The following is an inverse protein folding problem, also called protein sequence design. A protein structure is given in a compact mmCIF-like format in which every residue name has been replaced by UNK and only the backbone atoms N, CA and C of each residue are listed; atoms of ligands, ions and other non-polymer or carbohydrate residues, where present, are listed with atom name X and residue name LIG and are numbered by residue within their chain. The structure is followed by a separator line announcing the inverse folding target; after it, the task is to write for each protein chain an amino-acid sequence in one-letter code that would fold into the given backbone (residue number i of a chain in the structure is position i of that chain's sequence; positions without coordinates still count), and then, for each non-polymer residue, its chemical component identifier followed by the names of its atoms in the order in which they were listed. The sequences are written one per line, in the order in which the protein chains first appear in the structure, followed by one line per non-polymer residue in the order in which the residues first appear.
data_IF_494436946333
#
_entry.id   IF_494436946333
#
_cell.length_a   1.000
_cell.length_b   1.000
_cell.length_c   1.000
_cell.angle_alpha   90.00
_cell.angle_beta   90.00
_cell.angle_gamma   90.00
#
_symmetry.space_group_name_H-M   'P 1'
#
loop_
_entity.id
_entity.type
_entity.pdbx_description
1 polymer ?
#
# COMPACT_ATOMS: atom_id res chain seq x y z
N UNK A 1 -65.96 22.01 9.58
CA UNK A 1 -65.06 21.64 8.33
C UNK A 1 -63.92 22.12 8.86
N UNK A 2 -62.97 20.42 9.24
CA UNK A 2 -61.12 21.44 9.85
C UNK A 2 -60.40 20.38 8.41
N UNK A 3 -59.61 21.19 7.99
CA UNK A 3 -58.80 20.60 7.18
C UNK A 3 -57.24 20.06 7.91
N UNK A 4 -57.24 19.10 7.72
CA UNK A 4 -55.76 18.30 7.94
C UNK A 4 -54.93 18.68 6.81
N UNK A 5 -53.72 19.32 6.86
CA UNK A 5 -52.71 19.68 6.56
C UNK A 5 -52.16 18.47 6.50
N UNK A 6 -51.54 17.74 5.31
CA UNK A 6 -50.36 16.55 5.82
C UNK A 6 -49.18 17.19 4.96
N UNK A 7 -48.17 16.95 6.52
CA UNK A 7 -46.65 17.45 5.89
C UNK A 7 -46.11 15.97 5.47
N UNK A 8 -46.05 16.65 3.91
CA UNK A 8 -44.58 15.38 3.64
C UNK A 8 -43.20 15.88 3.92
N UNK A 9 -42.64 15.33 4.64
CA UNK A 9 -41.33 15.30 5.02
C UNK A 9 -40.58 14.81 3.54
N UNK A 10 -39.88 15.03 3.12
CA UNK A 10 -39.06 14.51 1.95
C UNK A 10 -37.49 14.34 2.46
N UNK A 11 -37.39 13.09 3.02
CA UNK A 11 -36.20 12.20 3.02
C UNK A 11 -35.12 12.78 1.79
N UNK A 12 -34.36 13.83 1.47
CA UNK A 12 -33.48 13.81 1.38
C UNK A 12 -32.12 13.64 1.48
N UNK A 13 -31.67 11.99 1.79
CA UNK A 13 -30.26 11.78 1.58
C UNK A 13 -30.10 10.87 0.77
N UNK A 14 -30.23 9.54 0.09
CA UNK A 14 -29.13 8.85 -0.63
C UNK A 14 -28.35 9.59 -2.26
N UNK A 15 -28.75 10.75 -2.37
CA UNK A 15 -28.21 11.09 -3.50
C UNK A 15 -26.43 11.90 -3.27
N UNK A 16 -26.46 12.24 -2.34
CA UNK A 16 -25.01 12.65 -1.66
C UNK A 16 -24.07 11.64 -1.13
N UNK A 17 -24.47 10.51 -0.72
CA UNK A 17 -23.42 9.83 -0.73
C UNK A 17 -23.15 8.76 -1.95
N UNK A 18 -24.27 8.47 -3.00
CA UNK A 18 -23.51 7.46 -4.17
C UNK A 18 -22.09 8.75 -5.04
N UNK A 19 -22.75 10.06 -5.04
CA UNK A 19 -21.45 10.69 -5.35
C UNK A 19 -20.53 10.60 -5.21
N UNK A 20 -20.25 10.53 -3.17
CA UNK A 20 -19.04 10.27 -2.49
C UNK A 20 -18.15 8.76 -2.98
N UNK A 21 -18.79 8.28 -2.90
CA UNK A 21 -18.46 6.82 -3.01
C UNK A 21 -17.82 6.34 -4.88
N UNK A 22 -18.83 6.88 -5.82
CA UNK A 22 -18.44 7.19 -7.00
C UNK A 22 -17.36 8.42 -7.41
N UNK A 23 -17.14 9.43 -6.57
CA UNK A 23 -16.02 10.38 -6.93
C UNK A 23 -14.86 9.39 -6.39
N UNK A 24 -14.88 9.11 -5.00
CA UNK A 24 -13.61 8.50 -4.66
C UNK A 24 -12.86 7.56 -5.77
N UNK A 25 -14.04 6.72 -6.19
CA UNK A 25 -14.01 5.59 -6.99
C UNK A 25 -12.67 5.87 -8.39
N UNK A 26 -13.40 6.96 -8.74
CA UNK A 26 -13.11 7.60 -10.64
C UNK A 26 -12.03 8.35 -10.44
N UNK A 27 -11.50 9.05 -9.00
CA UNK A 27 -10.38 9.96 -9.17
C UNK A 27 -9.68 9.82 -8.18
N UNK A 28 -9.46 8.39 -7.25
CA UNK A 28 -8.47 8.44 -6.45
C UNK A 28 -8.20 6.75 -6.51
N UNK A 29 -9.22 5.81 -6.35
CA UNK A 29 -8.69 4.12 -6.90
C UNK A 29 -8.50 3.91 -8.24
N UNK A 30 -9.60 4.18 -9.11
CA UNK A 30 -8.70 3.91 -10.59
C UNK A 30 -7.54 4.62 -11.03
N UNK A 31 -7.51 5.72 -10.86
CA UNK A 31 -6.36 6.32 -11.29
C UNK A 31 -4.97 5.75 -10.33
N UNK A 32 -5.17 5.76 -9.37
CA UNK A 32 -3.55 4.90 -8.51
C UNK A 32 -3.69 3.55 -9.31
N UNK A 33 -4.36 2.64 -9.58
CA UNK A 33 -4.48 0.98 -9.86
C UNK A 33 -3.84 0.68 -11.81
N UNK A 34 -4.44 2.34 -12.54
CA UNK A 34 -3.91 2.54 -13.68
C UNK A 34 -2.41 2.76 -13.64
N UNK A 35 -2.13 3.79 -12.70
CA UNK A 35 -0.51 4.07 -12.54
C UNK A 35 0.54 2.86 -11.93
N UNK A 36 -0.04 2.37 -11.59
CA UNK A 36 0.61 0.73 -10.65
C UNK A 36 0.90 0.39 -12.35
N UNK A 37 0.04 -0.14 -12.59
CA UNK A 37 -0.31 -0.87 -14.06
C UNK A 37 0.91 -0.42 -15.09
N UNK A 38 0.75 0.70 -15.44
CA UNK A 38 2.08 1.70 -16.41
C UNK A 38 3.02 1.80 -15.63
N UNK A 39 3.41 1.91 -14.61
CA UNK A 39 4.87 2.02 -13.93
C UNK A 39 5.00 0.67 -13.50
N UNK A 40 4.44 -0.27 -13.61
CA UNK A 40 5.18 -2.12 -13.55
C UNK A 40 5.59 -2.56 -15.13
N UNK A 41 4.70 -2.13 -16.11
CA UNK A 41 5.05 -2.30 -17.39
C UNK A 41 6.18 -1.70 -18.02
N UNK A 42 6.73 -0.79 -17.22
CA UNK A 42 7.95 0.10 -17.88
C UNK A 42 8.78 -0.77 -16.78
N UNK A 43 8.98 -1.27 -16.00
CA UNK A 43 9.71 -1.84 -14.99
C UNK A 43 10.00 -3.28 -15.77
N UNK A 44 8.93 -3.80 -16.15
CA UNK A 44 9.44 -4.92 -16.85
C UNK A 44 10.07 -4.89 -17.77
N UNK A 45 9.54 -3.83 -19.01
CA UNK A 45 10.11 -3.28 -19.95
C UNK A 45 11.20 -3.06 -19.90
N UNK A 46 11.94 -2.09 -18.78
CA UNK A 46 13.65 -1.69 -18.69
C UNK A 46 14.04 -2.95 -18.10
N UNK A 47 13.84 -3.96 -17.23
CA UNK A 47 14.33 -5.50 -17.05
C UNK A 47 14.42 -6.02 -18.53
N UNK A 48 13.61 -6.20 -19.09
CA UNK A 48 14.35 -7.04 -20.38
C UNK A 48 15.64 -6.33 -21.54
N UNK A 49 15.19 -4.63 -21.28
CA UNK A 49 16.44 -4.40 -21.84
C UNK A 49 18.14 -4.45 -21.04
N UNK A 50 17.85 -4.26 -19.93
CA UNK A 50 18.98 -4.34 -19.21
C UNK A 50 18.61 -4.95 -17.35
N UNK A 51 18.77 -5.81 -17.18
CA UNK A 51 18.64 -7.04 -16.07
C UNK A 51 19.78 -6.94 -15.10
N UNK A 52 20.64 -6.18 -15.19
CA UNK A 52 22.03 -5.78 -14.48
C UNK A 52 21.29 -5.66 -12.88
N UNK A 53 21.75 -5.79 -12.11
CA UNK A 53 21.20 -5.58 -10.67
C UNK A 53 21.89 -4.03 -10.64
N UNK A 54 22.92 -3.45 -11.01
CA UNK A 54 23.61 -2.08 -11.01
C UNK A 54 22.68 -0.91 -11.83
N UNK A 55 21.98 -1.38 -12.94
CA UNK A 55 21.31 -0.73 -14.01
C UNK A 55 20.35 0.46 -13.11
N UNK A 56 21.51 1.55 -13.51
CA UNK A 56 20.67 3.16 -12.79
C UNK A 56 18.63 3.00 -12.95
N UNK A 57 19.01 2.47 -14.99
CA UNK A 57 17.34 2.54 -15.63
C UNK A 57 16.88 1.60 -14.55
N UNK A 58 16.85 0.32 -14.41
CA UNK A 58 16.42 -0.32 -13.80
C UNK A 58 15.75 -0.60 -12.52
N UNK A 59 16.85 0.09 -11.73
CA UNK A 59 16.76 0.92 -9.89
C UNK A 59 15.69 1.67 -10.34
N UNK A 60 15.84 2.78 -11.26
CA UNK A 60 14.75 3.77 -10.95
C UNK A 60 13.36 3.47 -11.53
N UNK A 61 12.93 2.52 -12.54
CA UNK A 61 11.84 2.11 -12.73
C UNK A 61 11.22 1.26 -11.53
N UNK A 62 12.25 0.40 -10.84
CA UNK A 62 11.54 -0.20 -9.70
C UNK A 62 11.36 0.39 -8.66
N UNK A 63 12.15 1.74 -8.82
CA UNK A 63 11.69 2.69 -7.68
C UNK A 63 10.01 3.26 -7.79
N UNK A 64 9.94 3.71 -9.30
CA UNK A 64 8.47 4.42 -9.50
C UNK A 64 7.51 3.23 -9.43
N UNK A 65 7.59 1.96 -10.08
CA UNK A 65 6.72 1.03 -9.57
C UNK A 65 6.43 0.57 -8.58
N UNK A 66 7.34 0.29 -7.74
CA UNK A 66 7.05 0.43 -6.06
C UNK A 66 6.11 1.47 -5.28
N UNK A 67 6.83 2.66 -5.44
CA UNK A 67 5.99 3.82 -4.97
C UNK A 67 4.49 3.77 -5.52
N UNK A 68 4.41 3.86 -6.88
CA UNK A 68 2.87 3.57 -7.48
C UNK A 68 2.18 2.36 -6.22
N UNK A 69 2.81 1.00 -6.82
CA UNK A 69 1.97 -0.04 -5.33
C UNK A 69 1.81 0.31 -4.08
N UNK A 70 2.75 1.34 -3.23
CA UNK A 70 2.59 1.89 -1.89
C UNK A 70 1.58 3.04 -1.85
N UNK A 71 1.13 3.62 -3.12
CA UNK A 71 -0.07 4.76 -2.97
C UNK A 71 -1.19 3.78 -3.38
N UNK A 72 -1.08 2.66 -4.27
CA UNK A 72 -2.54 2.17 -4.23
C UNK A 72 -2.64 0.76 -2.83
N UNK A 73 -1.72 0.73 -2.17
CA UNK A 73 -1.54 -0.42 -1.21
C UNK A 73 -2.21 -0.24 -0.05
N UNK A 74 -2.96 0.61 0.34
CA UNK A 74 -4.12 0.55 1.12
C UNK A 74 -5.34 0.28 0.77
N UNK A 75 -5.83 0.04 -0.77
CA UNK A 75 -6.96 -0.28 -1.02
C UNK A 75 -7.25 -2.08 -0.82
N UNK A 76 -6.88 -2.37 0.64
CA UNK A 76 -6.93 -4.20 0.40
C UNK A 76 -8.41 -4.77 0.59
N UNK A 77 -8.70 -4.10 -0.05
CA UNK A 77 -10.13 -5.15 -0.71
C UNK A 77 -10.14 -5.52 -2.29
N UNK A 78 -11.39 -6.11 -2.64
CA UNK A 78 -11.75 -6.04 -4.06
C UNK A 78 -11.00 -6.84 -5.13
N UNK A 79 -10.52 -6.83 -5.96
CA UNK A 79 -9.53 -7.05 -7.10
C UNK A 79 -7.63 -7.36 -6.29
N UNK A 80 -7.43 -6.40 -5.45
CA UNK A 80 -6.15 -6.32 -4.49
C UNK A 80 -6.22 -7.90 -3.59
N UNK A 81 -7.04 -8.20 -3.37
CA UNK A 81 -7.37 -9.48 -2.34
C UNK A 81 -7.67 -10.69 -3.04
N UNK A 82 -8.21 -10.97 -4.48
CA UNK A 82 -8.11 -11.88 -5.47
C UNK A 82 -6.97 -12.59 -5.32
N UNK A 83 -7.24 -14.03 -5.61
CA UNK A 83 -6.22 -14.70 -5.38
C UNK A 83 -4.36 -14.51 -4.90
N UNK A 84 -4.70 -13.79 -4.01
CA UNK A 84 -3.74 -13.11 -2.84
C UNK A 84 -2.90 -12.00 -3.29
N UNK A 85 -3.00 -11.55 -4.64
CA UNK A 85 -2.71 -10.66 -5.22
C UNK A 85 -1.27 -9.70 -4.82
N UNK A 86 -2.22 -8.99 -3.74
CA UNK A 86 -1.32 -7.83 -2.81
C UNK A 86 -0.20 -8.79 -2.12
N UNK A 87 -0.13 -9.92 -1.60
CA UNK A 87 0.96 -10.77 -1.25
C UNK A 87 1.97 -11.26 -2.14
N UNK A 88 1.17 -11.67 -3.40
CA UNK A 88 2.62 -11.96 -4.66
C UNK A 88 3.08 -10.50 -5.14
N UNK A 89 2.97 -9.37 -4.99
CA UNK A 89 3.36 -7.89 -5.12
C UNK A 89 4.06 -7.82 -4.08
N UNK A 90 3.91 -7.56 -2.89
CA UNK A 90 4.63 -7.13 -1.75
C UNK A 90 4.48 -8.41 -0.16
N UNK A 91 5.33 -9.37 -0.12
CA UNK A 91 5.15 -10.28 0.82
C UNK A 91 6.24 -9.48 1.53
N UNK A 92 5.71 -8.66 2.91
CA UNK A 92 5.98 -8.30 3.47
C UNK A 92 4.65 -7.82 5.12
N UNK A 93 5.43 -8.34 6.47
CA UNK A 93 6.98 -8.38 6.31
C UNK A 93 7.01 -10.09 6.60
N UNK A 94 8.43 -10.35 6.08
CA UNK A 94 9.28 -11.64 5.91
C UNK A 94 9.97 -11.94 7.12
N UNK A 95 9.03 -12.00 8.44
CA UNK A 95 9.71 -12.61 9.61
C UNK A 95 10.18 -13.87 10.01
N UNK A 96 10.93 -14.72 8.99
CA UNK A 96 11.31 -15.77 9.02
C UNK A 96 12.28 -15.88 7.61
N UNK A 97 12.76 -14.82 6.96
CA UNK A 97 13.57 -15.18 6.12
C UNK A 97 12.84 -15.26 5.15
N UNK A 98 11.83 -15.92 4.47
CA UNK A 98 11.38 -16.93 3.47
C UNK A 98 11.82 -15.96 1.91
N UNK A 99 12.10 -15.12 1.94
CA UNK A 99 12.61 -14.33 0.70
C UNK A 99 13.97 -14.68 0.42
N UNK A 100 14.48 -14.05 1.06
CA UNK A 100 16.05 -14.90 1.09
C UNK A 100 16.52 -15.74 0.47
N UNK A 101 15.81 -16.91 1.29
CA UNK A 101 15.63 -18.60 0.97
C UNK A 101 15.07 -19.09 0.03
N UNK A 102 14.24 -18.54 -0.69
CA UNK A 102 13.36 -18.63 -1.59
C UNK A 102 14.27 -18.30 -3.13
N UNK A 103 14.81 -17.38 -3.00
CA UNK A 103 15.68 -16.64 -3.92
C UNK A 103 17.13 -17.85 -4.48
N UNK A 104 17.53 -17.65 -3.03
CA UNK A 104 18.83 -18.82 -2.89
C UNK A 104 18.58 -19.75 -3.29
N UNK A 105 17.53 -20.72 -3.06
CA UNK A 105 17.35 -21.78 -3.78
C UNK A 105 17.48 -21.77 -5.14
N UNK A 106 16.37 -21.19 -5.74
CA UNK A 106 15.85 -20.46 -7.36
C UNK A 106 17.76 -20.23 -7.94
N UNK A 107 18.36 -19.41 -7.29
CA UNK A 107 19.50 -19.44 -7.97
C UNK A 107 20.85 -20.53 -7.73
N UNK A 108 19.81 -21.31 -6.77
CA UNK A 108 21.35 -22.43 -6.73
C UNK A 108 21.11 -23.87 -7.84
N UNK A 109 19.31 -24.18 -7.97
CA UNK A 109 18.72 -25.06 -8.97
C UNK A 109 18.73 -24.67 -10.01
N UNK A 110 19.29 -23.61 -10.35
CA UNK A 110 18.97 -22.91 -11.89
C UNK A 110 17.75 -23.25 -12.50
N UNK A 111 16.81 -23.02 -11.45
CA UNK A 111 15.27 -23.66 -11.96
C UNK A 111 14.41 -23.17 -13.62
N UNK A 112 14.61 -23.74 -14.20
CA UNK A 112 14.02 -23.70 -15.71
C UNK A 112 12.45 -23.17 -15.58
N UNK A 113 12.10 -23.74 -15.05
CA UNK A 113 10.31 -23.19 -14.86
C UNK A 113 10.36 -21.79 -14.96
N UNK A 114 11.40 -20.76 -13.95
CA UNK A 114 11.19 -19.43 -14.49
C UNK A 114 11.42 -18.54 -15.37
N UNK A 115 11.26 -19.63 -16.72
CA UNK A 115 11.37 -18.88 -17.81
C UNK A 115 9.87 -19.02 -18.83
N UNK A 116 8.73 -19.86 -17.82
CA UNK A 116 7.31 -20.18 -18.33
C UNK A 116 6.59 -18.87 -17.46
N UNK A 117 5.52 -17.99 -17.79
CA UNK A 117 5.37 -17.23 -16.92
C UNK A 117 3.83 -17.91 -15.77
N UNK A 118 3.37 -18.72 -16.44
CA UNK A 118 1.92 -19.43 -15.73
C UNK A 118 2.76 -20.45 -14.76
N UNK A 119 3.69 -21.17 -14.98
CA UNK A 119 4.72 -21.60 -13.97
C UNK A 119 5.23 -21.03 -12.78
N UNK A 120 5.86 -19.87 -13.30
CA UNK A 120 6.48 -18.64 -12.10
C UNK A 120 5.14 -18.19 -11.41
N UNK A 121 4.20 -17.84 -11.65
CA UNK A 121 3.29 -17.66 -11.08
C UNK A 121 2.72 -17.84 -9.77
N UNK A 122 3.08 -19.44 -10.20
CA UNK A 122 2.40 -20.55 -9.02
C UNK A 122 3.95 -21.00 -8.24
N UNK A 123 4.61 -19.85 -8.13
CA UNK A 123 5.88 -20.51 -7.31
C UNK A 123 5.24 -19.60 -5.56
N UNK A 124 6.42 -19.82 -5.01
CA UNK A 124 5.91 -19.21 -3.52
C UNK A 124 6.19 -17.36 -3.39
N UNK A 125 5.18 -17.25 -2.64
CA UNK A 125 4.99 -15.78 -2.90
C UNK A 125 6.49 -14.80 -2.08
N UNK A 126 7.18 -15.50 -1.68
CA UNK A 126 8.20 -15.27 -0.97
C UNK A 126 9.68 -14.90 -1.90
N UNK A 127 9.41 -15.52 -3.58
CA UNK A 127 9.92 -15.31 -4.63
C UNK A 127 9.61 -14.77 -5.58
N UNK A 128 8.48 -13.79 -5.35
CA UNK A 128 7.71 -12.93 -6.10
C UNK A 128 7.69 -11.81 -5.95
N UNK A 129 7.51 -10.99 -6.41
CA UNK A 129 6.80 -9.18 -6.17
C UNK A 129 8.08 -8.01 -5.96
N UNK A 130 7.77 -7.10 -5.20
CA UNK A 130 8.76 -6.04 -4.96
C UNK A 130 9.96 -6.22 -3.81
N UNK A 131 9.72 -7.16 -3.08
CA UNK A 131 11.02 -7.33 -1.95
C UNK A 131 11.78 -8.73 -2.46
N UNK A 132 11.27 -9.08 -3.41
CA UNK A 132 11.82 -10.36 -4.11
C UNK A 132 13.05 -9.81 -4.90
N UNK A 133 12.42 -8.84 -5.85
CA UNK A 133 13.13 -8.07 -6.16
C UNK A 133 14.00 -6.86 -5.74
N UNK A 134 13.79 -6.45 -4.76
CA UNK A 134 14.70 -5.68 -3.65
C UNK A 134 15.80 -6.42 -3.79
N UNK A 135 15.84 -7.57 -3.19
CA UNK A 135 17.18 -8.62 -2.84
C UNK A 135 17.90 -8.79 -4.39
N UNK A 136 17.49 -9.23 -5.22
CA UNK A 136 18.25 -9.41 -6.74
C UNK A 136 18.92 -7.68 -6.69
N UNK A 137 18.06 -7.12 -6.86
CA UNK A 137 19.03 -5.58 -6.92
C UNK A 137 19.60 -4.81 -6.45
N UNK A 138 19.54 -5.21 -4.85
CA UNK A 138 20.44 -4.33 -3.86
C UNK A 138 20.98 -5.11 -2.27
N UNK A 139 20.97 -6.24 -2.35
CA UNK A 139 21.41 -7.22 -1.35
C UNK A 139 22.82 -7.54 -2.09
N UNK A 140 23.47 -7.26 -1.21
CA UNK A 140 24.98 -8.06 -1.55
C UNK A 140 25.80 -9.07 -1.92
N UNK A 141 25.07 -10.22 -1.17
CA UNK A 141 25.11 -11.60 -1.41
C UNK A 141 24.11 -12.05 -2.42
N UNK A 142 22.88 -11.68 -2.91
CA UNK A 142 22.19 -12.36 -3.70
C UNK A 142 21.88 -11.58 -5.09
N UNK A 143 22.49 -10.42 -5.33
CA UNK A 143 23.01 -9.57 -6.36
C UNK A 143 24.19 -10.33 -7.21
N UNK A 144 25.23 -10.87 -6.01
CA UNK A 144 25.96 -11.45 -6.87
C UNK A 144 26.09 -13.37 -7.08
N UNK A 145 24.93 -13.54 -6.18
CA UNK A 145 25.18 -15.12 -6.29
C UNK A 145 24.82 -15.59 -7.22
N UNK A 146 25.77 -17.35 -7.77
CA UNK A 146 25.37 -18.04 -8.82
C UNK A 146 25.38 -17.61 -10.33
N UNK A 147 24.62 -18.04 -11.37
CA UNK A 147 25.14 -17.31 -12.61
C UNK A 147 24.57 -15.82 -12.97
N UNK A 148 25.23 -15.24 -13.37
CA UNK A 148 24.64 -14.01 -14.02
C UNK A 148 23.81 -14.06 -15.13
N UNK A 149 23.49 -14.66 -16.04
CA UNK A 149 22.38 -15.47 -16.49
C UNK A 149 21.29 -15.45 -15.90
N UNK A 150 21.41 -16.82 -15.08
CA UNK A 150 19.99 -17.09 -14.41
C UNK A 150 19.47 -15.74 -13.53
N UNK A 151 20.30 -15.32 -12.87
CA UNK A 151 19.80 -13.86 -12.13
C UNK A 151 19.13 -12.69 -13.25
N UNK A 152 19.70 -12.81 -14.33
CA UNK A 152 18.85 -12.07 -15.43
C UNK A 152 17.59 -12.45 -15.68
N UNK A 153 17.76 -13.91 -16.00
CA UNK A 153 16.11 -14.21 -16.11
C UNK A 153 14.98 -14.34 -14.86
N UNK A 154 15.56 -14.37 -14.01
CA UNK A 154 15.09 -14.29 -12.47
C UNK A 154 13.91 -13.26 -12.26
N UNK A 155 15.41 -12.04 -12.81
CA UNK A 155 15.05 -10.70 -12.78
C UNK A 155 14.00 -10.50 -13.73
N UNK A 156 14.27 -10.30 -14.73
CA UNK A 156 12.93 -10.93 -16.07
C UNK A 156 11.64 -11.38 -16.00
N UNK A 157 11.68 -12.28 -15.17
CA UNK A 157 10.57 -13.06 -14.49
C UNK A 157 9.64 -12.69 -13.38
N UNK A 158 10.36 -12.04 -12.37
CA UNK A 158 9.59 -11.43 -11.49
C UNK A 158 9.53 -9.96 -11.87
N UNK A 159 10.24 -9.59 -12.69
CA UNK A 159 9.49 -7.80 -13.39
C UNK A 159 7.86 -8.25 -13.89
N UNK A 160 8.17 -9.36 -15.03
CA UNK A 160 6.98 -9.27 -15.44
C UNK A 160 6.02 -9.79 -15.07
N UNK A 161 5.97 -10.80 -13.54
CA UNK A 161 5.02 -11.21 -12.82
C UNK A 161 4.69 -10.07 -11.51
N UNK A 162 5.48 -9.40 -11.62
CA UNK A 162 4.89 -8.22 -10.64
C UNK A 162 3.90 -7.39 -12.22
N UNK A 163 4.57 -6.86 -13.35
CA UNK A 163 3.43 -6.18 -14.40
C UNK A 163 2.22 -6.97 -14.73
N UNK A 164 2.21 -8.54 -14.69
CA UNK A 164 0.90 -9.43 -15.19
C UNK A 164 -0.25 -9.00 -14.09
N UNK A 165 0.60 -9.29 -12.46
CA UNK A 165 -0.72 -9.18 -11.76
C UNK A 165 -0.45 -7.60 -11.42
N UNK A 166 -0.54 -7.20 -11.63
CA UNK A 166 -1.00 -4.82 -11.77
C UNK A 166 -1.66 -4.80 -12.57
N UNK A 167 -1.29 -5.19 -13.83
CA UNK A 167 -2.36 -5.30 -14.79
C UNK A 167 -4.17 -5.83 -14.18
N UNK A 168 -3.25 -7.31 -14.21
CA UNK A 168 -4.99 -7.81 -13.98
C UNK A 168 -5.59 -7.77 -12.93
N UNK A 169 -4.98 -6.63 -11.68
CA UNK A 169 -5.56 -5.93 -10.51
C UNK A 169 -6.43 -4.62 -11.05
N UNK A 170 -5.84 -3.97 -12.01
CA UNK A 170 -6.28 -2.80 -12.42
C UNK A 170 -7.48 -2.62 -13.57
N UNK A 171 -7.07 -3.82 -14.20
CA UNK A 171 -8.32 -4.32 -15.19
C UNK A 171 -9.72 -4.80 -14.58
N UNK A 172 -9.42 -5.62 -13.24
CA UNK A 172 -10.36 -5.77 -12.68
C UNK A 172 -11.16 -5.00 -11.37
N UNK A 173 -10.62 -3.86 -11.45
CA UNK A 173 -11.06 -2.34 -10.73
C UNK A 173 -11.51 -1.93 -12.00
N UNK A 174 -11.37 -1.61 -13.21
CA UNK A 174 -11.91 -0.64 -14.39
C UNK A 174 -13.39 -1.57 -14.47
N UNK A 175 -13.33 -2.92 -15.12
CA UNK A 175 -14.25 -3.87 -15.67
C UNK A 175 -15.12 -4.26 -14.78
N UNK A 176 -14.71 -4.72 -13.72
CA UNK A 176 -15.80 -5.63 -12.69
C UNK A 176 -16.12 -4.97 -11.40
N UNK A 177 -15.09 -4.07 -11.09
CA UNK A 177 -15.25 -3.67 -8.91
C UNK A 177 -15.63 -2.37 -9.14
N UNK A 178 -15.64 -1.35 -9.86
CA UNK A 178 -15.95 0.13 -9.84
C UNK A 178 -17.56 0.35 -10.06
N UNK A 179 -18.01 -0.42 -10.50
CA UNK A 179 -19.74 -0.52 -10.65
C UNK A 179 -20.09 -0.71 -9.07
N UNK A 180 -19.31 -2.16 -8.67
CA UNK A 180 -19.83 -2.03 -7.35
C UNK A 180 -19.61 -0.93 -5.90
N UNK A 181 -18.79 -0.44 -6.38
CA UNK A 181 -18.33 0.92 -5.46
C UNK A 181 -18.99 2.43 -5.59
N UNK A 182 -19.84 2.14 -7.19
CA UNK A 182 -20.82 3.80 -7.61
C UNK A 182 -21.81 3.45 -7.11
N UNK A 183 -22.50 2.21 -6.41
CA UNK A 183 -23.52 2.12 -6.02
C UNK A 183 -23.87 0.74 -5.33
N UNK A 184 -24.64 0.67 -4.35
CA UNK A 184 -25.40 -0.27 -4.14
C UNK A 184 -25.41 -2.01 -5.03
N UNK A 185 -24.89 -2.56 -4.63
CA UNK A 185 -25.59 -3.74 -5.69
C UNK A 185 -25.20 -5.61 -5.22
N UNK A 186 -24.90 -6.49 -5.85
CA UNK A 186 -24.25 -7.73 -5.02
C UNK A 186 -23.47 -7.58 -4.07
N UNK A 187 -22.12 -6.95 -3.99
CA UNK A 187 -21.33 -6.69 -2.98
C UNK A 187 -21.58 -6.15 -1.64
N UNK A 188 -22.36 -4.70 -2.14
CA UNK A 188 -22.61 -4.30 -1.18
C UNK A 188 -24.08 -3.27 -0.86
N UNK A 189 -25.05 -3.99 -0.26
CA UNK A 189 -26.09 -3.49 -0.28
C UNK A 189 -26.85 -2.33 0.09
N UNK A 190 -25.76 -1.20 0.80
CA UNK A 190 -25.93 -0.01 0.94
C UNK A 190 -24.92 0.87 0.64
N UNK A 191 -25.22 2.52 0.67
CA UNK A 191 -23.52 3.16 0.38
C UNK A 191 -23.00 3.60 1.73
N UNK A 192 -23.40 2.75 3.13
CA UNK A 192 -22.84 2.89 4.36
C UNK A 192 -21.87 1.80 4.24
N UNK A 193 -22.45 0.46 3.89
CA UNK A 193 -21.04 -0.36 3.47
C UNK A 193 -20.22 -0.21 2.40
N UNK A 194 -20.21 0.51 1.36
CA UNK A 194 -19.45 1.06 0.39
C UNK A 194 -18.53 1.92 1.53
N UNK A 195 -19.26 3.31 2.26
CA UNK A 195 -18.69 4.04 2.45
C UNK A 195 -17.70 3.61 4.07
N UNK A 196 -17.93 2.14 4.81
CA UNK A 196 -17.76 1.41 5.53
C UNK A 196 -16.01 0.81 5.22
N UNK A 197 -16.42 0.16 3.92
CA UNK A 197 -15.05 -0.45 2.92
C UNK A 197 -14.04 0.60 2.82
N UNK A 198 -13.86 2.21 2.40
CA UNK A 198 -13.29 3.36 2.43
C UNK A 198 -13.03 4.00 3.38
N UNK A 199 -13.36 4.24 4.51
CA UNK A 199 -12.85 4.28 5.86
C UNK A 199 -12.04 2.72 6.59
N UNK A 200 -12.23 1.78 5.82
CA UNK A 200 -11.46 0.96 7.03
C UNK A 200 -9.97 0.62 6.20
N UNK A 201 -9.95 1.01 4.72
CA UNK A 201 -9.20 1.39 3.48
C UNK A 201 -7.87 2.28 4.68
N UNK A 202 -8.93 3.53 4.82
CA UNK A 202 -7.98 4.68 5.37
C UNK A 202 -7.48 3.99 6.93
N UNK A 203 -8.15 3.24 7.55
CA UNK A 203 -7.90 3.27 9.31
C UNK A 203 -6.80 1.93 9.09
N UNK A 204 -6.39 1.07 8.55
CA UNK A 204 -5.47 0.17 7.93
C UNK A 204 -4.27 0.49 7.87
N UNK A 205 -4.50 1.49 6.10
CA UNK A 205 -3.35 2.69 5.99
C UNK A 205 -2.73 3.14 7.16
N UNK A 206 -3.47 3.39 7.95
CA UNK A 206 -2.44 4.51 8.58
C UNK A 206 -2.15 3.46 10.13
N UNK A 207 -2.81 2.02 10.35
CA UNK A 207 -2.66 1.39 11.24
C UNK A 207 -1.06 0.69 10.37
N UNK A 208 -1.22 0.56 9.20
CA UNK A 208 0.25 -0.08 8.74
C UNK A 208 1.22 0.93 9.00
N UNK A 209 1.07 2.33 8.75
CA UNK A 209 2.11 3.30 9.68
C UNK A 209 3.11 3.41 10.50
N UNK A 210 1.56 3.09 11.58
CA UNK A 210 2.17 3.22 12.81
C UNK A 210 2.79 1.87 13.48
N UNK A 211 2.10 0.69 13.03
CA UNK A 211 2.58 -0.40 13.76
C UNK A 211 3.71 -1.39 12.70
N UNK A 212 3.83 -1.34 11.95
CA UNK A 212 4.58 -2.16 11.09
C UNK A 212 5.94 -1.10 9.90
N UNK A 213 5.04 -0.28 10.02
CA UNK A 213 6.48 1.00 9.12
C UNK A 213 7.61 1.52 9.90
N UNK A 214 6.74 2.25 10.99
CA UNK A 214 7.81 2.87 12.43
C UNK A 214 7.43 1.77 13.49
N UNK A 215 6.52 1.14 13.96
CA UNK A 215 6.56 0.15 14.78
C UNK A 215 7.63 -0.98 15.02
N UNK A 216 7.81 -1.12 13.94
CA UNK A 216 8.95 -2.85 13.59
C UNK A 216 10.44 -2.19 13.94
N UNK A 217 10.67 -1.14 13.64
CA UNK A 217 12.08 -1.09 13.29
C UNK A 217 12.45 0.10 14.81
N UNK A 218 11.23 0.58 15.73
CA UNK A 218 11.56 1.05 16.51
C UNK A 218 11.62 -0.21 17.50
N UNK A 219 11.29 -1.47 17.59
CA UNK A 219 11.15 -2.50 18.40
C UNK A 219 10.54 -2.04 19.71
N UNK A 220 11.57 -2.24 20.58
CA UNK A 220 11.37 -1.79 22.25
C UNK A 220 12.64 -0.74 22.22
N UNK A 221 12.83 -0.12 23.48
CA UNK A 221 13.16 1.03 23.76
C UNK A 221 14.91 0.43 23.89
N UNK A 222 15.02 -0.94 24.59
CA UNK A 222 16.32 -1.47 24.99
C UNK A 222 16.64 -2.92 23.76
N UNK A 223 15.65 -2.69 22.67
CA UNK A 223 15.69 -3.74 21.44
C UNK A 223 15.25 -2.96 20.07
N UNK A 224 16.50 -2.27 19.62
CA UNK A 224 15.76 -1.48 18.18
C UNK A 224 16.04 -2.51 17.50
N UNK A 225 15.32 -2.35 16.33
CA UNK A 225 15.51 -3.47 14.93
C UNK A 225 15.56 -2.71 13.84
N UNK A 226 16.44 -1.48 13.57
CA UNK A 226 16.97 -0.96 12.20
C UNK A 226 16.65 -2.26 11.02
N UNK A 227 16.97 -3.12 11.58
CA UNK A 227 16.82 -4.22 10.24
C UNK A 227 15.54 -4.55 9.58
N UNK A 228 14.51 -4.39 10.70
CA UNK A 228 13.26 -5.14 10.48
C UNK A 228 12.69 -3.43 9.49
N UNK A 229 13.09 -2.41 9.14
CA UNK A 229 12.63 -1.45 8.35
C UNK A 229 12.36 -1.64 6.85
N UNK A 230 11.28 -1.32 5.97
CA UNK A 230 10.52 -1.66 4.90
C UNK A 230 11.67 -1.17 4.02
N UNK A 231 11.67 -1.84 3.13
CA UNK A 231 12.57 -1.70 1.58
C UNK A 231 13.76 -1.22 1.98
N UNK A 232 14.65 -1.49 3.40
CA UNK A 232 15.95 -0.57 3.79
C UNK A 232 16.92 -1.45 3.30
N UNK A 233 17.13 -2.02 2.03
CA UNK A 233 18.00 -2.14 0.87
C UNK A 233 18.07 -1.23 -0.31
N UNK A 234 17.10 -0.99 -0.63
CA UNK A 234 16.95 0.34 -1.23
C UNK A 234 16.95 1.81 -0.91
N UNK A 235 17.05 1.70 0.28
CA UNK A 235 16.39 2.93 0.91
C UNK A 235 15.50 3.75 1.13
N UNK A 236 14.24 2.87 1.24
CA UNK A 236 13.31 3.34 0.64
C UNK A 236 12.44 3.70 1.83
N UNK A 237 12.71 3.09 3.07
CA UNK A 237 11.70 3.08 4.15
C UNK A 237 10.80 4.47 4.50
N UNK A 238 12.08 5.45 4.82
CA UNK A 238 11.29 6.77 4.49
C UNK A 238 10.08 7.08 3.77
N UNK A 239 10.87 7.12 2.29
CA UNK A 239 9.96 7.18 1.56
C UNK A 239 8.82 6.50 0.82
N UNK A 240 8.41 4.88 1.28
CA UNK A 240 7.22 4.62 1.51
C UNK A 240 6.34 5.14 2.85
N UNK A 241 6.98 5.32 3.65
CA UNK A 241 5.62 6.53 4.92
C UNK A 241 5.31 7.45 3.78
N UNK A 242 6.09 8.20 3.15
CA UNK A 242 5.83 9.84 2.55
C UNK A 242 4.66 9.65 1.68
N UNK A 243 4.93 8.42 0.91
CA UNK A 243 4.13 8.30 -0.09
C UNK A 243 2.73 7.94 -0.31
N UNK A 244 2.48 7.02 1.05
CA UNK A 244 1.62 6.52 1.71
C UNK A 244 0.68 7.19 1.94
N UNK A 245 1.65 8.69 2.88
CA UNK A 245 0.63 9.33 3.11
C UNK A 245 0.19 10.37 2.84
N UNK A 246 0.53 10.48 1.34
CA UNK A 246 0.23 11.63 0.33
C UNK A 246 -0.89 10.25 -0.76
N UNK A 247 -1.20 9.31 -0.65
CA UNK A 247 -1.86 8.42 -1.10
C UNK A 247 -3.44 8.84 -0.29
N UNK A 248 -3.00 8.61 1.28
CA UNK A 248 -4.16 8.71 2.13
C UNK A 248 -5.01 9.67 2.60
N UNK A 249 -4.53 11.04 2.15
CA UNK A 249 -4.83 12.17 2.77
C UNK A 249 -5.80 12.84 2.09
N UNK A 250 -6.00 12.24 0.69
CA UNK A 250 -6.88 12.69 -0.66
C UNK A 250 -8.17 12.13 -0.23
N UNK A 251 -8.18 10.72 0.07
CA UNK A 251 -9.07 9.79 0.46
C UNK A 251 -10.00 10.33 2.21
N UNK A 252 -8.86 10.71 2.95
CA UNK A 252 -9.39 10.86 4.20
C UNK A 252 -10.12 12.69 4.10
N UNK A 253 -9.41 13.55 3.00
CA UNK A 253 -9.81 14.50 2.80
C UNK A 253 -11.44 14.41 2.07
N UNK A 254 -11.25 13.52 1.49
CA UNK A 254 -12.90 13.18 0.44
C UNK A 254 -14.22 12.52 1.82
N UNK A 255 -13.47 11.71 2.54
CA UNK A 255 -14.76 11.50 3.11
C UNK A 255 -15.11 12.84 4.60
N UNK A 256 -14.29 13.52 4.79
CA UNK A 256 -13.92 14.49 5.24
C UNK A 256 -15.20 15.56 4.81
N UNK A 257 -15.78 15.73 3.59
CA UNK A 257 -16.47 16.32 3.16
C UNK A 257 -17.45 17.71 3.44
N UNK A 258 -18.15 16.58 3.78
CA UNK A 258 -19.47 17.62 4.84
C UNK A 258 -19.10 18.25 6.47
N UNK A 259 -17.76 18.23 6.64
CA UNK A 259 -17.51 18.66 8.27
C UNK A 259 -16.02 19.23 7.56
N UNK A 260 -16.27 20.77 7.25
CA UNK A 260 -15.22 21.52 7.30
C UNK A 260 -14.29 21.84 8.44
N UNK A 261 -14.35 21.32 9.28
CA UNK A 261 -13.48 21.97 10.56
C UNK A 261 -12.70 20.73 10.84
N UNK A 262 -13.54 19.46 10.67
CA UNK A 262 -12.99 18.27 10.70
C UNK A 262 -11.89 17.89 9.25
N UNK A 263 -12.35 18.15 8.00
CA UNK A 263 -11.52 18.74 6.98
C UNK A 263 -10.03 19.07 7.18
N UNK A 264 -9.94 20.30 7.92
CA UNK A 264 -8.99 21.41 8.17
C UNK A 264 -8.24 20.44 9.03
N UNK A 265 -8.37 19.80 10.44
CA UNK A 265 -7.83 18.93 11.28
C UNK A 265 -7.05 18.08 10.42
N UNK A 266 -7.71 17.04 9.50
CA UNK A 266 -7.41 15.89 9.29
C UNK A 266 -6.04 16.42 8.20
N UNK A 267 -6.17 17.75 7.07
CA UNK A 267 -5.28 18.26 6.54
C UNK A 267 -3.95 18.61 7.53
N UNK A 268 -4.08 19.47 8.34
CA UNK A 268 -3.19 19.60 9.61
C UNK A 268 -2.39 18.13 10.04
N UNK A 269 -2.72 17.27 10.33
CA UNK A 269 -2.40 16.27 10.93
C UNK A 269 -1.41 15.75 9.87
N UNK A 270 -1.85 15.33 8.80
CA UNK A 270 -0.94 14.47 7.74
C UNK A 270 -0.17 15.65 7.47
N UNK A 271 -0.27 16.88 7.31
CA UNK A 271 1.33 17.98 6.95
C UNK A 271 2.14 18.03 8.40
N UNK A 272 1.69 17.93 9.29
CA UNK A 272 2.66 18.09 10.38
C UNK A 272 3.70 16.83 10.20
N UNK A 273 2.85 15.47 10.27
CA UNK A 273 3.48 14.02 10.01
C UNK A 273 4.71 14.35 8.89
N UNK A 274 3.95 14.52 7.49
CA UNK A 274 4.97 14.81 6.54
C UNK A 274 5.93 15.73 6.94
N UNK A 275 5.86 16.87 7.48
CA UNK A 275 7.04 17.51 7.70
C UNK A 275 8.11 17.21 8.80
N UNK A 276 7.76 16.47 9.55
CA UNK A 276 8.50 15.72 10.56
C UNK A 276 9.16 14.82 10.09
N UNK A 277 8.76 13.97 9.29
CA UNK A 277 8.98 12.49 8.53
C UNK A 277 10.03 13.36 7.47
N UNK A 278 10.19 14.43 6.62
CA UNK A 278 11.35 14.92 5.66
C UNK A 278 12.46 15.42 6.87
N UNK A 279 12.12 15.98 7.96
CA UNK A 279 12.76 16.29 9.10
C UNK A 279 13.67 15.80 9.44
N UNK A 280 13.36 14.08 9.36
CA UNK A 280 14.21 13.19 10.08
C UNK A 280 15.83 13.07 9.40
N UNK A 281 16.01 13.19 7.81
CA UNK A 281 16.80 12.66 6.95
C UNK A 281 17.41 11.26 7.06
N UNK A 282 16.51 10.55 7.53
CA UNK A 282 16.68 9.15 7.68
C UNK A 282 16.16 7.90 6.63
N UNK A 283 15.90 7.49 6.00
CA UNK A 283 15.83 6.97 4.75
C UNK A 283 15.60 5.63 4.99
N UNK A 284 16.31 5.25 5.94
CA UNK A 284 16.20 3.76 6.51
C UNK A 284 15.66 3.34 7.93
N UNK A 285 15.34 4.60 8.57
CA UNK A 285 15.21 4.19 9.89
C UNK A 285 16.15 3.78 11.13
N UNK A 286 17.97 4.32 10.57
CA UNK A 286 18.92 3.52 11.53
C UNK A 286 18.75 4.46 12.58
N UNK A 287 18.63 5.60 12.55
CA UNK A 287 18.64 6.10 14.03
C UNK A 287 17.59 5.83 15.08
N UNK A 288 16.81 4.83 15.09
CA UNK A 288 16.59 4.02 15.83
C UNK A 288 16.91 3.42 17.13
N UNK A 289 18.54 3.14 16.46
CA UNK A 289 19.47 3.12 17.16
C UNK A 289 20.28 3.69 18.61
N UNK A 290 19.87 4.72 17.99
CA UNK A 290 20.75 5.74 18.61
C UNK A 290 19.80 6.67 19.38
N UNK A 291 19.63 6.84 20.87
CA UNK A 291 18.60 7.57 21.50
C UNK A 291 18.48 9.06 21.91
N UNK A 292 19.14 9.65 21.22
CA UNK A 292 18.85 10.89 20.73
C UNK A 292 18.14 11.51 18.76
N UNK A 293 18.26 10.10 18.02
CA UNK A 293 17.86 10.29 16.73
C UNK A 293 16.36 9.79 17.22
N UNK A 294 16.31 8.84 17.94
CA UNK A 294 14.98 7.74 18.20
C UNK A 294 13.88 8.20 18.74
N UNK A 295 13.92 9.63 19.62
CA UNK A 295 12.83 10.30 20.60
C UNK A 295 12.07 10.90 19.53
N UNK A 296 12.50 11.24 17.89
CA UNK A 296 12.66 12.26 16.65
C UNK A 296 11.40 11.08 15.67
N UNK A 297 11.88 9.64 15.69
CA UNK A 297 11.06 8.92 14.99
C UNK A 297 9.89 8.33 16.29
N UNK A 298 10.34 7.96 17.30
CA UNK A 298 8.85 8.12 18.21
C UNK A 298 7.86 9.45 18.42
N UNK A 299 8.33 10.72 17.85
CA UNK A 299 7.58 11.57 18.21
C UNK A 299 6.74 11.56 16.86
N UNK A 300 6.91 11.37 15.82
CA UNK A 300 6.87 10.96 14.49
C UNK A 300 5.36 9.78 14.47
N UNK A 301 5.93 8.64 15.14
CA UNK A 301 5.27 7.73 15.52
C UNK A 301 3.69 8.14 16.30
N UNK A 302 4.48 9.15 17.47
CA UNK A 302 2.82 9.39 17.88
C UNK A 302 2.01 10.30 17.25
N UNK A 303 2.58 10.89 16.59
CA UNK A 303 1.55 11.58 15.63
C UNK A 303 0.37 10.75 14.58
N UNK A 304 1.04 9.59 13.81
CA UNK A 304 0.60 8.68 13.36
C UNK A 304 -0.92 8.19 14.01
N UNK A 305 -0.28 7.61 15.10
CA UNK A 305 -1.79 7.79 16.12
C UNK A 305 -2.46 8.58 16.43
N UNK A 306 -2.48 10.11 17.02
CA UNK A 306 -3.10 10.88 17.16
C UNK A 306 -3.61 11.23 15.92
N UNK A 307 -3.49 10.90 14.38
CA UNK A 307 -4.23 10.96 13.54
C UNK A 307 -5.03 9.96 13.54
N UNK A 308 -4.65 8.74 13.38
CA UNK A 308 -5.50 7.26 13.48
C UNK A 308 -6.38 7.43 14.57
N UNK A 309 -6.48 8.46 15.45
CA UNK A 309 -7.53 9.17 16.78
C UNK A 309 -8.33 9.51 16.48
N UNK A 310 -8.12 10.65 15.42
CA UNK A 310 -8.89 11.58 14.47
C UNK A 310 -9.78 11.16 13.77
N UNK A 311 -9.09 10.09 12.70
CA UNK A 311 -9.90 9.81 12.23
C UNK A 311 -10.98 8.44 12.76
N UNK A 312 -10.69 7.35 13.61
CA UNK A 312 -11.63 6.90 14.55
C UNK A 312 -12.84 7.07 15.31
N UNK A 313 -12.15 8.62 16.14
CA UNK A 313 -13.42 9.29 17.08
C UNK A 313 -13.95 10.03 16.53
N UNK A 314 -13.55 10.98 14.91
CA UNK A 314 -14.51 11.95 14.72
C UNK A 314 -14.40 11.17 13.06
N UNK A 315 -14.05 11.18 12.13
CA UNK A 315 -14.08 11.07 10.87
C UNK A 315 -15.43 9.29 10.86
N UNK A 316 -14.88 8.41 11.32
CA UNK A 316 -15.89 7.24 11.66
C UNK A 316 -17.47 8.13 11.84
N UNK A 317 -17.68 8.45 13.48
CA UNK A 317 -18.76 8.91 13.39
C UNK A 317 -19.62 9.69 12.80
N UNK A 318 -18.88 11.05 12.06
CA UNK A 318 -19.32 11.59 11.38
C UNK A 318 -19.87 11.51 9.99
N UNK A 319 -19.38 9.72 9.66
CA UNK A 319 -19.39 8.94 8.21
C UNK A 319 -21.19 8.09 9.10
N UNK A 320 -21.23 8.31 10.09
CA UNK A 320 -22.24 7.00 10.79
C UNK A 320 -21.80 5.46 10.43
N UNK A 321 -20.68 5.41 10.44
CA UNK A 321 -20.36 4.15 9.97
C UNK A 321 -18.92 3.62 10.98
N UNK A 322 -18.26 2.15 11.26
CA UNK A 322 -17.18 2.17 12.17
C UNK A 322 -16.33 1.00 11.11
N UNK A 323 -15.21 1.36 10.91
CA UNK A 323 -14.35 0.87 10.31
C UNK A 323 -14.49 -0.83 10.14
N UNK A 324 -14.98 -1.27 11.24
CA UNK A 324 -14.89 -2.84 11.57
C UNK A 324 -13.15 -3.49 11.40
N UNK A 325 -13.64 -4.65 11.58
CA UNK A 325 -12.44 -5.59 11.63
C UNK A 325 -11.59 -5.58 10.97
N UNK A 326 -10.11 -5.36 10.90
CA UNK A 326 -9.10 -5.33 9.58
C UNK A 326 -8.44 -6.71 10.02
N UNK A 327 -7.37 -7.02 8.57
CA UNK A 327 -6.95 -7.72 8.84
C UNK A 327 -5.26 -7.82 9.69
N UNK A 328 -5.06 -7.20 10.34
CA UNK A 328 -4.16 -6.84 11.56
C UNK A 328 -4.62 -6.89 12.91
N UNK A 329 -6.00 -6.85 12.90
CA UNK A 329 -6.96 -7.16 14.35
C UNK A 329 -6.93 -8.04 15.13
N UNK A 330 -6.34 -9.36 13.90
CA UNK A 330 -6.67 -11.01 14.59
C UNK A 330 -5.06 -11.38 15.02
N UNK A 331 -3.48 -10.57 15.26
CA UNK A 331 -2.29 -10.72 15.22
C UNK A 331 -2.23 -10.88 16.71
#
# INVERSE_FOLDING_TARGET
MRALALALTLAAAPAAASDLSSSITDQLILPAFAELAIDTAALADTAKADCRPRSEALRAAYGEAFDAWIAASHYRFGPTETDSRAFALAFWPDSRSKTPKALASLIRSEDAGITDAATFAGYSIAARGFYALEYLLYDPDLSAAGSPDYRCTLTRAISTDIASTAQAISWDWAENYAGEMRAPASRYRSEDEITQELLKALTTGLQVLDDMRLGRPLGTFDKPHPSRAEARRSGRSLRHMLVSLNAMEPLALALAQGDAALKADLARGFKTIRHRAEALDDPIFEGVADPATRIRIEALRQQVKDLRTLVSERLGPSLGVAAGFNSLDGD
#
